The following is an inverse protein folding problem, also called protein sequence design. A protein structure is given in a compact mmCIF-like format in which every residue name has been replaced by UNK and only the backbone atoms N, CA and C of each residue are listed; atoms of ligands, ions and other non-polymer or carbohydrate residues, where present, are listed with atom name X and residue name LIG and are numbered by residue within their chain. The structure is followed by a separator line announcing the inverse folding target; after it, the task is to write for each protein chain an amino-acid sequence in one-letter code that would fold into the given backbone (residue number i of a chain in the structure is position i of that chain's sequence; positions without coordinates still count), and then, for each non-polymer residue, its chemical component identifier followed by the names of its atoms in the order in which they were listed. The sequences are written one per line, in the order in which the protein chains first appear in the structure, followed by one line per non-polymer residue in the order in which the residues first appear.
data_IF_809176221145
#
_entry.id   IF_809176221145
#
_cell.length_a   1.000
_cell.length_b   1.000
_cell.length_c   1.000
_cell.angle_alpha   90.00
_cell.angle_beta   90.00
_cell.angle_gamma   90.00
#
_symmetry.space_group_name_H-M   'P 1'
#
loop_
_entity.id
_entity.type
_entity.pdbx_description
1 polymer ?
#
# COMPACT_ATOMS: atom_id res chain seq x y z
N UNK A 1 7.85 16.65 23.02
CA UNK A 1 7.84 17.00 21.82
C UNK A 1 7.11 16.48 20.63
N UNK A 2 7.04 17.97 20.12
CA UNK A 2 5.27 17.42 18.89
C UNK A 2 5.60 17.57 17.52
N UNK A 3 5.73 16.74 16.64
CA UNK A 3 5.63 16.43 15.22
C UNK A 3 4.91 16.98 14.59
N UNK A 4 5.12 17.86 13.50
CA UNK A 4 3.44 18.14 12.36
C UNK A 4 3.49 17.72 11.21
N UNK A 5 3.03 17.51 10.17
CA UNK A 5 3.29 17.08 9.17
C UNK A 5 1.50 17.59 8.07
N UNK A 6 1.49 18.29 7.04
CA UNK A 6 0.53 18.87 6.40
C UNK A 6 0.47 17.60 5.08
N UNK A 7 -0.39 17.39 4.60
CA UNK A 7 -0.24 16.18 3.38
C UNK A 7 -2.24 16.26 2.73
N UNK A 8 -1.60 16.05 1.62
CA UNK A 8 -2.48 16.11 0.19
C UNK A 8 -2.70 15.21 -0.23
N UNK A 9 -3.87 14.47 -0.13
CA UNK A 9 -4.82 12.97 -0.27
C UNK A 9 -4.63 12.90 -1.96
N UNK A 10 -3.01 13.43 -2.96
CA UNK A 10 -3.95 13.18 -4.14
C UNK A 10 -3.61 11.42 -4.39
N UNK A 11 -3.35 11.39 -5.87
CA UNK A 11 -2.72 10.54 -6.58
C UNK A 11 -2.02 9.26 -6.04
N UNK A 12 -1.04 10.47 -5.82
CA UNK A 12 0.32 9.47 -5.24
C UNK A 12 0.79 9.31 -3.82
N UNK A 13 0.30 10.38 -2.74
CA UNK A 13 0.21 9.99 -1.17
C UNK A 13 -1.03 8.53 -1.35
N UNK A 14 -2.39 8.52 -2.28
CA UNK A 14 -3.08 7.49 -1.84
C UNK A 14 -2.38 6.05 -2.66
N UNK A 15 -1.52 6.30 -3.35
CA UNK A 15 -0.61 5.06 -4.11
C UNK A 15 0.80 5.06 -3.27
N UNK A 16 1.18 5.92 -2.49
CA UNK A 16 2.33 5.39 -1.44
C UNK A 16 1.41 4.72 -0.31
N UNK A 17 0.20 5.28 -0.11
CA UNK A 17 -0.51 4.38 0.99
C UNK A 17 -0.80 2.94 1.06
N UNK A 18 -1.11 2.54 -0.16
CA UNK A 18 -1.41 1.48 -0.87
C UNK A 18 -0.34 0.49 -1.04
N UNK A 19 0.77 0.76 -1.64
CA UNK A 19 2.13 0.24 -1.53
C UNK A 19 2.67 0.18 0.42
N UNK A 20 2.48 1.15 0.70
CA UNK A 20 2.75 0.98 2.15
C UNK A 20 2.12 0.17 2.78
N UNK A 21 0.80 -0.60 2.54
CA UNK A 21 -0.08 -1.58 2.91
C UNK A 21 0.61 -3.27 2.57
N UNK A 22 0.49 -3.06 1.57
CA UNK A 22 0.79 -4.27 0.49
C UNK A 22 2.40 -4.54 0.87
N UNK A 23 3.39 -4.01 1.24
CA UNK A 23 4.88 -4.28 1.74
C UNK A 23 4.92 -5.06 3.21
N UNK A 24 4.00 -4.15 4.02
CA UNK A 24 3.54 -4.51 5.32
C UNK A 24 2.64 -5.56 5.85
N UNK A 25 1.58 -5.37 6.07
CA UNK A 25 0.66 -6.30 6.37
C UNK A 25 0.00 -7.32 5.53
N UNK A 26 0.28 -6.70 4.37
CA UNK A 26 -0.55 -7.37 3.25
C UNK A 26 0.81 -8.24 2.10
N UNK A 27 1.69 -7.94 2.55
CA UNK A 27 2.93 -8.62 2.32
C UNK A 27 2.60 -10.23 1.74
N UNK A 28 2.51 -11.27 2.44
CA UNK A 28 2.00 -12.17 2.48
C UNK A 28 1.49 -12.65 1.34
N UNK A 29 -0.15 -11.91 1.69
CA UNK A 29 -0.85 -12.29 0.84
C UNK A 29 -0.75 -12.23 -0.87
N UNK A 30 -0.09 -10.80 -1.22
CA UNK A 30 0.27 -10.26 -2.28
C UNK A 30 1.33 -11.35 -2.82
N UNK A 31 2.29 -11.47 -2.53
CA UNK A 31 3.42 -13.06 -2.28
C UNK A 31 2.55 -14.03 -2.67
N UNK A 32 1.41 -14.41 -2.35
CA UNK A 32 0.86 -15.81 -2.42
C UNK A 32 0.11 -15.65 -4.06
N UNK A 33 -0.50 -14.60 -4.04
CA UNK A 33 -1.69 -14.26 -5.26
C UNK A 33 -0.63 -14.41 -6.30
N UNK A 34 0.63 -13.75 -6.06
CA UNK A 34 1.59 -13.94 -7.50
C UNK A 34 1.64 -15.38 -7.95
N UNK A 35 2.19 -16.10 -6.53
CA UNK A 35 2.74 -17.71 -6.80
C UNK A 35 2.23 -17.82 -7.25
N UNK A 36 0.91 -18.15 -6.67
CA UNK A 36 -0.49 -18.63 -7.69
C UNK A 36 -0.41 -18.49 -9.14
N UNK A 37 -0.60 -17.09 -9.45
CA UNK A 37 -0.53 -16.89 -10.50
C UNK A 37 0.61 -17.14 -11.96
N UNK A 38 1.68 -17.70 -11.13
CA UNK A 38 2.92 -17.78 -11.89
C UNK A 38 2.17 -19.06 -11.89
N UNK A 39 2.30 -20.21 -11.37
CA UNK A 39 2.08 -21.24 -11.45
C UNK A 39 1.01 -22.02 -12.57
N UNK A 40 -0.11 -21.10 -12.09
CA UNK A 40 -1.26 -21.54 -13.03
C UNK A 40 -0.96 -21.13 -14.36
N UNK A 41 -0.22 -20.16 -14.85
CA UNK A 41 0.16 -19.33 -15.94
C UNK A 41 1.40 -20.67 -16.58
N UNK A 42 2.52 -21.49 -15.78
CA UNK A 42 2.88 -21.89 -16.36
C UNK A 42 2.38 -23.17 -16.60
N UNK A 43 1.62 -24.22 -15.70
CA UNK A 43 0.59 -24.98 -16.45
C UNK A 43 -0.33 -24.93 -17.58
N UNK A 44 -0.73 -23.69 -17.64
CA UNK A 44 -1.42 -23.41 -19.24
C UNK A 44 -0.56 -23.15 -20.14
N UNK A 45 0.55 -22.73 -20.10
CA UNK A 45 1.64 -22.42 -21.24
C UNK A 45 2.15 -23.39 -21.83
N UNK A 46 2.26 -24.62 -20.63
CA UNK A 46 3.01 -25.99 -20.74
C UNK A 46 2.03 -26.98 -21.44
N UNK A 47 0.50 -26.89 -21.08
CA UNK A 47 -0.89 -27.40 -21.54
C UNK A 47 -1.04 -26.77 -23.27
N UNK A 48 -0.25 -25.65 -23.01
CA UNK A 48 -0.69 -24.80 -24.84
C UNK A 48 0.48 -25.60 -25.95
N UNK A 49 1.64 -25.95 -25.00
CA UNK A 49 2.79 -26.36 -26.03
C UNK A 49 2.60 -27.80 -26.50
N UNK A 50 1.85 -28.71 -25.41
CA UNK A 50 1.55 -29.85 -25.46
C UNK A 50 0.38 -30.12 -26.61
N UNK A 51 -0.33 -29.14 -26.74
CA UNK A 51 -1.63 -29.39 -27.65
C UNK A 51 -1.00 -28.96 -29.46
N UNK A 52 0.08 -28.48 -29.23
CA UNK A 52 0.58 -27.58 -30.09
C UNK A 52 1.91 -29.10 -31.02
N UNK A 53 2.31 -29.39 -30.04
CA UNK A 53 3.02 -30.63 -30.22
C UNK A 53 2.38 -31.73 -30.62
N UNK A 54 1.42 -32.53 -30.01
CA UNK A 54 0.39 -33.21 -30.60
C UNK A 54 -0.58 -33.28 -31.71
N UNK A 55 -0.43 -31.88 -32.42
CA UNK A 55 -1.11 -31.64 -33.72
C UNK A 55 -2.59 -31.67 -33.07
N UNK A 56 -3.21 -31.25 -32.23
CA UNK A 56 -4.50 -31.37 -31.55
C UNK A 56 -4.60 -30.23 -31.93
N UNK A 57 -6.35 -29.40 -32.23
CA UNK A 57 -6.56 -28.55 -32.33
C UNK A 57 -6.79 -27.89 -30.85
N UNK A 58 -6.20 -26.85 -30.91
CA UNK A 58 -6.33 -25.48 -30.32
C UNK A 58 -7.44 -25.04 -29.47
N UNK A 59 -7.71 -25.94 -28.86
CA UNK A 59 -9.35 -25.47 -28.06
C UNK A 59 -9.21 -23.50 -27.16
N UNK A 60 -10.39 -22.86 -27.17
CA UNK A 60 -10.18 -21.12 -26.92
C UNK A 60 -9.73 -22.03 -25.42
N UNK A 61 -9.81 -23.05 -24.39
CA UNK A 61 -9.30 -22.87 -23.03
C UNK A 61 -7.71 -22.82 -23.11
N UNK A 62 -7.42 -23.36 -24.15
CA UNK A 62 -5.81 -23.57 -23.71
C UNK A 62 -4.86 -22.01 -24.13
N UNK A 63 -5.86 -20.99 -24.73
CA UNK A 63 -5.27 -19.49 -24.73
C UNK A 63 -5.91 -18.53 -23.90
N UNK A 64 -7.20 -18.48 -23.69
CA UNK A 64 -7.69 -18.25 -22.67
C UNK A 64 -7.17 -18.11 -21.24
N UNK A 65 -6.58 -19.25 -20.62
CA UNK A 65 -6.24 -19.31 -19.30
C UNK A 65 -4.97 -18.77 -18.96
N UNK A 66 -3.64 -18.97 -20.01
CA UNK A 66 -2.42 -18.34 -20.04
C UNK A 66 -3.22 -16.56 -20.07
N UNK A 67 -3.76 -16.28 -21.25
CA UNK A 67 -4.46 -14.94 -21.39
C UNK A 67 -5.00 -14.20 -19.92
N UNK A 68 -5.83 -15.09 -19.18
CA UNK A 68 -6.33 -14.53 -17.80
C UNK A 68 -5.35 -14.18 -16.67
N UNK A 69 -4.37 -15.45 -16.86
CA UNK A 69 -3.19 -15.60 -15.76
C UNK A 69 -2.14 -13.77 -15.81
N UNK A 70 -1.77 -13.73 -17.73
CA UNK A 70 -0.98 -12.88 -17.62
C UNK A 70 -1.64 -11.26 -17.14
N UNK A 71 -3.13 -11.21 -16.97
CA UNK A 71 -3.88 -9.65 -16.53
C UNK A 71 -3.45 -10.20 -15.13
N UNK A 72 -3.79 -11.77 -14.31
CA UNK A 72 -3.70 -11.23 -12.46
C UNK A 72 -2.23 -10.54 -12.71
N UNK A 73 -1.23 -11.18 -13.56
CA UNK A 73 0.21 -10.45 -13.00
C UNK A 73 0.12 -9.65 -13.06
N UNK A 74 -0.53 -9.06 -14.28
CA UNK A 74 -0.15 -7.42 -14.76
C UNK A 74 -0.74 -6.72 -13.84
N UNK A 75 -2.21 -6.65 -13.48
CA UNK A 75 -3.25 -6.24 -12.51
C UNK A 75 -2.24 -5.95 -10.87
N UNK A 76 -1.36 -7.74 -10.79
CA UNK A 76 -0.62 -7.51 -9.08
C UNK A 76 0.66 -6.71 -9.27
N UNK A 77 1.05 -6.49 -10.56
CA UNK A 77 2.27 -5.77 -10.40
C UNK A 77 1.65 -3.97 -10.44
N UNK A 78 0.62 -3.41 -11.00
CA UNK A 78 -0.28 -2.39 -11.05
C UNK A 78 -0.94 -2.08 -9.65
N UNK A 79 -0.98 -2.80 -8.56
CA UNK A 79 -1.80 -2.99 -7.61
C UNK A 79 -1.87 -1.82 -6.51
N UNK A 80 -0.71 -1.44 -6.84
CA UNK A 80 -0.89 0.00 -5.97
C UNK A 80 -1.41 1.31 -6.13
N UNK A 81 -0.86 1.54 -7.83
CA UNK A 81 -1.65 2.62 -8.83
C UNK A 81 -3.01 2.07 -8.69
N UNK A 82 -3.30 1.68 -8.91
CA UNK A 82 -5.09 0.49 -8.71
C UNK A 82 -5.63 1.10 -7.68
N UNK A 83 -5.02 0.35 -6.40
CA UNK A 83 -5.76 0.86 -5.47
C UNK A 83 -5.58 2.22 -5.16
N UNK A 84 -4.32 3.01 -5.32
CA UNK A 84 -4.29 4.35 -5.55
C UNK A 84 -5.80 5.01 -5.91
N UNK A 85 -5.91 4.77 -7.13
CA UNK A 85 -6.94 5.23 -7.81
C UNK A 85 -8.41 5.31 -7.87
N UNK A 86 -8.80 3.85 -6.99
CA UNK A 86 -9.83 3.45 -6.14
C UNK A 86 -10.22 4.53 -5.27
N UNK A 87 -9.16 4.50 -4.45
CA UNK A 87 -9.06 5.19 -2.76
C UNK A 87 -9.18 6.57 -3.53
N UNK A 88 -8.93 7.34 -4.67
CA UNK A 88 -9.02 8.78 -4.78
C UNK A 88 -10.43 9.28 -5.24
N UNK A 89 -11.04 7.69 -5.83
CA UNK A 89 -12.43 8.37 -6.24
C UNK A 89 -13.49 8.18 -4.85
N UNK A 90 -13.09 7.57 -3.61
CA UNK A 90 -13.70 7.21 -2.53
C UNK A 90 -13.25 8.36 -1.45
N UNK A 91 -12.33 9.46 -1.87
CA UNK A 91 -11.94 10.79 -1.02
C UNK A 91 -13.24 11.43 -0.67
N UNK A 92 -13.57 11.49 0.29
CA UNK A 92 -14.75 12.66 0.57
C UNK A 92 -14.26 14.01 0.24
N UNK A 93 -15.34 14.97 -0.20
CA UNK A 93 -14.96 16.24 -0.14
C UNK A 93 -14.64 16.80 1.34
N UNK A 94 -14.06 17.80 1.34
CA UNK A 94 -13.39 18.47 2.86
C UNK A 94 -12.07 17.51 3.46
N UNK A 95 -11.65 16.00 2.58
CA UNK A 95 -10.96 15.34 3.47
C UNK A 95 -9.53 15.48 2.61
N UNK A 96 -9.33 15.97 1.38
CA UNK A 96 -8.42 16.00 0.72
C UNK A 96 -6.79 16.64 1.47
N UNK A 97 -6.87 17.65 1.97
CA UNK A 97 -5.76 18.28 2.72
C UNK A 97 -5.95 18.07 4.28
N UNK A 98 -5.02 16.80 4.82
CA UNK A 98 -4.79 17.02 6.37
C UNK A 98 -3.73 17.50 6.92
N UNK A 99 -3.85 18.26 8.27
CA UNK A 99 -2.91 17.91 9.09
C UNK A 99 -3.08 17.60 10.37
N UNK A 100 -1.69 16.65 10.70
CA UNK A 100 -1.54 16.01 11.50
C UNK A 100 -0.95 16.27 12.76
N UNK A 101 -1.19 16.12 13.66
CA UNK A 101 -0.15 16.20 14.92
C UNK A 101 0.72 15.16 15.70
N UNK A 102 1.49 15.09 16.01
CA UNK A 102 2.02 13.72 16.73
C UNK A 102 2.48 14.66 18.44
N UNK A 103 1.79 13.67 19.31
CA UNK A 103 2.20 14.12 20.42
C UNK A 103 2.43 13.41 21.35
N UNK A 104 2.83 12.80 22.62
CA UNK A 104 2.92 12.14 23.69
C UNK A 104 2.22 10.82 24.05
N UNK A 105 0.66 10.70 23.98
CA UNK A 105 0.01 9.53 24.30
C UNK A 105 -0.72 9.46 22.68
N UNK A 106 -0.61 10.28 21.41
CA UNK A 106 -1.06 9.90 20.26
C UNK A 106 -0.99 10.90 19.52
N UNK A 107 -2.11 10.48 17.82
CA UNK A 107 -2.16 11.81 16.97
C UNK A 107 -3.32 12.20 17.02
N UNK A 108 -3.34 13.28 16.21
CA UNK A 108 -4.25 13.93 15.89
C UNK A 108 -4.36 14.33 14.14
N UNK A 109 -5.58 13.67 13.65
CA UNK A 109 -5.79 14.33 12.35
C UNK A 109 -6.66 15.02 11.60
N UNK A 110 -6.48 16.29 11.34
CA UNK A 110 -7.88 17.53 11.21
C UNK A 110 -7.70 17.48 10.30
N UNK A 111 -8.71 17.83 8.85
CA UNK A 111 -9.16 17.79 8.01
C UNK A 111 -10.03 19.06 7.59
N UNK A 112 -10.59 19.27 6.60
CA UNK A 112 -11.40 21.01 6.65
C UNK A 112 -12.79 20.49 7.31
N UNK A 113 -13.17 19.01 7.29
CA UNK A 113 -14.93 18.45 7.69
C UNK A 113 -14.26 17.40 9.33
N UNK A 114 -13.63 17.45 9.46
CA UNK A 114 -13.16 16.13 10.86
C UNK A 114 -12.02 16.16 11.85
N UNK A 115 -11.98 16.02 12.80
CA UNK A 115 -10.96 15.67 13.81
C UNK A 115 -10.67 14.07 14.15
N UNK A 116 -9.86 13.68 13.94
CA UNK A 116 -9.78 12.70 14.60
C UNK A 116 -8.78 12.17 15.34
N UNK A 117 -8.42 11.11 16.51
CA UNK A 117 -7.62 10.94 17.17
C UNK A 117 -7.12 9.54 17.69
N UNK A 118 -5.60 9.19 17.32
CA UNK A 118 -5.43 8.11 17.27
C UNK A 118 -4.32 7.38 18.17
N UNK A 119 -4.41 6.06 18.67
CA UNK A 119 -3.38 5.89 19.64
C UNK A 119 -2.07 5.57 18.58
N UNK A 120 -1.11 5.14 19.50
CA UNK A 120 -0.08 4.77 19.04
C UNK A 120 -0.15 3.13 18.50
N UNK A 121 -0.75 2.74 19.92
CA UNK A 121 -1.28 0.84 20.06
C UNK A 121 -2.45 0.30 18.58
N UNK A 122 -2.64 1.33 17.93
CA UNK A 122 -3.43 1.21 16.45
C UNK A 122 -3.09 0.64 15.56
N UNK A 123 -1.15 1.30 15.55
CA UNK A 123 -0.49 0.97 14.60
C UNK A 123 0.39 -0.52 14.64
N UNK A 124 -0.30 -0.94 13.28
CA UNK A 124 0.39 -2.16 12.92
C UNK A 124 1.82 -2.78 12.12
N UNK A 125 2.23 -1.59 11.64
CA UNK A 125 3.23 -1.13 10.65
C UNK A 125 3.85 0.00 10.50
N UNK A 126 4.89 0.29 10.27
CA UNK A 126 5.50 1.30 9.91
C UNK A 126 6.14 1.32 8.75
N UNK A 127 5.89 2.16 7.45
CA UNK A 127 6.88 2.45 6.36
C UNK A 127 7.54 3.26 5.70
N UNK A 128 8.35 3.32 5.23
CA UNK A 128 8.88 4.42 5.21
C UNK A 128 9.28 4.72 3.31
N UNK A 129 8.39 5.83 2.87
CA UNK A 129 8.91 5.44 1.24
C UNK A 129 10.04 7.09 0.78
N UNK A 130 10.26 6.83 -0.07
CA UNK A 130 10.99 7.68 -0.47
C UNK A 130 10.87 9.17 -0.21
N UNK A 131 9.19 9.49 -0.05
CA UNK A 131 8.77 10.90 0.04
C UNK A 131 7.81 10.67 1.29
N UNK A 132 7.05 9.47 1.53
CA UNK A 132 5.83 9.63 2.64
C UNK A 132 6.67 8.35 3.89
N UNK A 133 6.14 8.98 4.85
CA UNK A 133 5.85 7.97 6.20
C UNK A 133 4.33 7.50 6.12
N UNK A 134 4.02 5.74 6.28
CA UNK A 134 2.99 5.29 6.12
C UNK A 134 2.56 4.60 7.13
N UNK A 135 1.50 4.72 8.03
CA UNK A 135 1.03 4.17 9.13
C UNK A 135 -0.01 3.23 8.97
N UNK A 136 0.08 2.11 8.58
CA UNK A 136 -0.90 0.74 8.50
C UNK A 136 -1.65 0.24 10.14
N UNK A 137 -2.83 0.58 9.61
CA UNK A 137 -3.77 0.79 11.16
C UNK A 137 -4.27 -0.58 11.02
N UNK A 138 -5.05 -0.97 9.44
CA UNK A 138 -5.45 -2.20 9.33
C UNK A 138 -5.08 -3.04 8.28
N UNK A 139 -5.98 -4.01 8.22
CA UNK A 139 -5.14 -4.41 6.50
C UNK A 139 -5.53 -3.67 5.58
N UNK A 140 -6.51 -2.35 5.55
CA UNK A 140 -7.21 -2.06 4.97
C UNK A 140 -7.05 -0.41 5.13
N UNK A 141 -6.38 -0.23 5.92
CA UNK A 141 -6.52 1.39 6.43
C UNK A 141 -5.49 1.65 6.50
N UNK A 142 -4.92 2.51 6.44
CA UNK A 142 -3.57 3.56 6.67
C UNK A 142 -3.25 5.19 6.22
N UNK A 143 -2.32 5.70 6.49
CA UNK A 143 -2.45 6.87 6.56
C UNK A 143 -0.89 7.60 6.48
N UNK A 144 -0.92 8.37 5.01
CA UNK A 144 0.36 9.47 4.53
C UNK A 144 0.91 10.43 5.15
N UNK A 145 1.85 10.07 5.42
CA UNK A 145 2.63 11.78 5.71
C UNK A 145 3.79 12.49 4.87
N UNK A 146 3.61 13.30 4.58
CA UNK A 146 4.70 13.82 3.62
C UNK A 146 5.69 13.88 4.40
N UNK A 147 6.93 13.88 4.31
CA UNK A 147 8.32 13.57 4.74
C UNK A 147 8.78 15.00 4.78
N UNK A 148 8.33 15.84 3.54
CA UNK A 148 8.91 17.33 2.81
C UNK A 148 8.48 18.55 4.04
N UNK A 149 7.31 18.31 4.63
CA UNK A 149 6.20 18.83 5.01
C UNK A 149 6.16 19.13 6.92
N UNK A 150 7.22 17.96 7.20
CA UNK A 150 7.61 17.81 8.69
C UNK A 150 8.17 19.03 9.22
N UNK A 151 7.77 19.17 10.70
CA UNK A 151 8.16 20.50 11.34
C UNK A 151 8.17 19.99 12.85
N UNK A 152 8.90 20.58 13.81
CA UNK A 152 8.79 20.21 14.91
C UNK A 152 10.01 19.24 15.34
N UNK A 153 10.71 18.84 14.29
CA UNK A 153 11.78 18.16 14.64
C UNK A 153 12.45 17.62 12.98
N UNK A 154 13.31 16.69 12.96
CA UNK A 154 14.30 15.88 12.12
C UNK A 154 13.22 14.86 11.75
N UNK A 155 13.60 13.88 10.45
CA UNK A 155 12.18 12.47 9.79
C UNK A 155 13.12 11.69 10.33
N UNK A 156 14.86 11.63 11.40
CA UNK A 156 15.39 11.09 12.15
C UNK A 156 14.69 10.84 13.22
N UNK A 157 14.77 11.96 13.84
CA UNK A 157 14.12 12.02 15.29
C UNK A 157 12.77 11.16 15.24
N UNK A 158 11.84 11.97 14.18
CA UNK A 158 10.83 11.25 14.55
C UNK A 158 10.63 9.83 14.03
N UNK A 159 11.39 9.38 13.42
CA UNK A 159 11.47 7.67 12.81
C UNK A 159 11.64 7.29 14.49
N UNK A 160 12.41 7.57 14.83
CA UNK A 160 13.34 7.02 16.73
C UNK A 160 11.85 7.20 17.31
N UNK A 161 11.35 8.02 17.27
CA UNK A 161 9.95 8.59 18.03
C UNK A 161 9.09 7.49 17.95
N UNK A 162 8.67 7.24 16.39
CA UNK A 162 7.29 6.62 16.25
C UNK A 162 7.65 4.76 16.20
N UNK A 163 9.64 4.70 16.45
CA UNK A 163 9.73 3.02 17.33
C UNK A 163 9.70 3.00 18.38
N UNK A 164 10.21 4.20 19.06
CA UNK A 164 9.76 3.96 20.65
C UNK A 164 8.15 3.81 20.94
N UNK A 165 7.40 4.44 20.44
CA UNK A 165 5.75 4.52 20.68
C UNK A 165 4.73 3.78 20.73
N UNK A 166 5.64 3.29 19.16
CA UNK A 166 4.83 1.98 18.75
C UNK A 166 5.26 0.83 18.83
N UNK A 167 6.65 0.71 19.47
CA UNK A 167 7.30 -0.58 19.39
C UNK A 167 7.42 -1.50 18.56
N UNK A 168 7.90 -0.91 17.25
CA UNK A 168 7.70 -1.24 15.73
C UNK A 168 8.74 -0.88 14.83
N UNK A 169 9.19 -1.55 14.55
CA UNK A 169 10.72 -1.14 13.28
C UNK A 169 10.09 -0.42 12.10
N UNK A 170 10.50 1.14 11.77
CA UNK A 170 10.17 1.33 10.43
C UNK A 170 11.12 0.56 9.55
N UNK A 171 9.92 0.20 8.67
CA UNK A 171 10.43 -0.84 7.37
C UNK A 171 10.94 0.16 6.10
N UNK A 172 11.73 0.38 5.81
CA UNK A 172 12.24 1.25 4.47
C UNK A 172 11.77 0.78 2.80
N UNK A 173 10.73 0.74 2.04
CA UNK A 173 10.53 0.46 0.93
C UNK A 173 11.07 1.55 -0.20
N UNK A 174 11.55 0.63 -0.96
CA UNK A 174 12.11 1.32 -2.00
C UNK A 174 10.94 1.45 -2.96
#
# INVERSE_FOLDING_TARGET
MEFRFETDYNLETLTAMAKGLRQTVRKKRSRRTRIFAGIVLVIGLVSTALSIASKEPLRARNLLVPLAMLNVIYASLQEDRLNGRVAKRNVLPGTEHASCVFGEDGYTIKTSVTESKFSYAQILAVAELPRYLVLALSNNQAQAFDKESLSGGTIEEFRAFLADKTGKPVQQIK
#
